data_IF_660080195279
#
_entry.id   IF_660080195279
#
_cell.length_a   1.000
_cell.length_b   1.000
_cell.length_c   1.000
_cell.angle_alpha   90.00
_cell.angle_beta   90.00
_cell.angle_gamma   90.00
#
_symmetry.space_group_name_H-M   'P 1'
#
loop_
_entity.id
_entity.type
_entity.pdbx_description
1 polymer ?
#
# COMPACT_ATOMS: atom_id res chain seq x y z
N UNK A 1 -22.56 2.22 -4.07
CA UNK A 1 -21.63 3.10 -3.55
C UNK A 1 -21.96 3.97 -2.00
N UNK A 2 -21.27 3.32 -1.15
CA UNK A 2 -21.36 3.20 0.15
C UNK A 2 -21.15 5.20 0.44
N UNK A 3 -22.46 5.59 1.01
CA UNK A 3 -21.88 7.13 1.86
C UNK A 3 -21.17 7.58 2.83
N UNK A 4 -20.66 6.55 2.75
CA UNK A 4 -19.47 6.32 3.78
C UNK A 4 -18.29 7.71 4.15
N UNK A 5 -18.16 8.25 4.88
CA UNK A 5 -17.16 9.53 4.88
C UNK A 5 -16.92 9.77 6.60
N UNK A 6 -15.41 10.06 6.57
CA UNK A 6 -14.55 10.22 8.28
C UNK A 6 -14.07 11.34 7.99
N UNK A 7 -13.87 11.62 8.79
CA UNK A 7 -13.96 13.34 9.21
C UNK A 7 -12.49 13.27 10.66
N UNK A 8 -11.40 13.66 10.58
CA UNK A 8 -10.59 13.40 11.14
C UNK A 8 -9.25 14.87 11.39
N UNK A 9 -9.19 15.34 12.30
CA UNK A 9 -8.65 17.11 12.77
C UNK A 9 -8.14 16.54 13.61
N UNK A 10 -6.19 17.17 13.79
CA UNK A 10 -5.50 17.38 15.07
C UNK A 10 -5.33 18.36 15.06
N UNK A 11 -4.99 19.15 16.50
CA UNK A 11 -3.91 19.98 16.55
C UNK A 11 -3.15 19.49 17.59
N UNK A 12 -1.86 20.28 16.75
CA UNK A 12 -0.36 19.84 17.71
C UNK A 12 0.21 20.74 18.26
N UNK A 13 0.46 22.02 17.75
CA UNK A 13 1.10 23.20 18.05
C UNK A 13 0.29 23.57 19.50
N UNK A 14 -1.11 23.71 19.80
CA UNK A 14 -1.58 24.15 20.76
C UNK A 14 -3.38 23.76 20.92
N UNK A 15 -3.53 23.47 22.43
CA UNK A 15 -4.83 22.58 22.30
C UNK A 15 -5.92 23.68 22.29
N UNK A 16 -7.07 23.31 21.53
CA UNK A 16 -8.33 24.36 21.33
C UNK A 16 -8.56 24.62 22.70
N UNK A 17 -9.10 25.87 23.07
CA UNK A 17 -9.47 26.57 24.17
C UNK A 17 -11.20 25.81 24.58
N UNK A 18 -11.42 26.19 25.61
CA UNK A 18 -13.17 25.72 25.55
C UNK A 18 -14.35 26.24 25.09
N UNK A 19 -13.96 27.82 24.70
CA UNK A 19 -14.50 28.14 23.82
C UNK A 19 -14.62 27.93 21.89
N UNK A 20 -13.30 27.49 22.00
CA UNK A 20 -12.79 26.98 20.17
C UNK A 20 -13.78 25.59 20.58
N UNK A 21 -13.76 24.77 20.92
CA UNK A 21 -14.46 23.68 21.11
C UNK A 21 -16.36 23.58 21.39
N UNK A 22 -16.76 24.76 21.62
CA UNK A 22 -18.09 25.26 21.26
C UNK A 22 -18.07 25.57 20.72
N UNK A 23 -17.47 25.78 19.55
CA UNK A 23 -17.34 26.56 17.90
C UNK A 23 -17.46 25.48 17.68
N UNK A 24 -16.21 24.80 17.43
CA UNK A 24 -16.69 23.79 16.29
C UNK A 24 -17.89 22.27 16.87
N UNK A 25 -18.41 22.18 18.06
CA UNK A 25 -18.89 21.59 18.17
C UNK A 25 -20.32 21.72 17.75
N UNK A 26 -20.80 23.15 17.49
CA UNK A 26 -21.80 24.10 16.52
C UNK A 26 -21.86 22.80 15.37
N UNK A 27 -20.57 22.96 14.48
CA UNK A 27 -20.20 22.21 13.46
C UNK A 27 -21.00 21.05 13.29
N UNK A 28 -20.60 20.28 14.56
CA UNK A 28 -20.65 18.66 14.24
C UNK A 28 -21.27 18.30 16.04
N UNK A 29 -22.70 17.79 15.60
CA UNK A 29 -23.86 17.41 16.79
C UNK A 29 -22.92 15.98 17.22
N UNK A 30 -22.47 15.05 16.30
CA UNK A 30 -22.12 13.56 16.36
C UNK A 30 -20.56 13.67 16.67
N UNK A 31 -19.32 14.27 16.18
CA UNK A 31 -18.65 13.88 16.61
C UNK A 31 -17.95 13.78 17.78
N UNK A 32 -17.15 13.07 17.78
CA UNK A 32 -15.96 12.83 19.01
C UNK A 32 -14.93 14.52 19.13
N UNK A 33 -15.25 15.27 20.17
CA UNK A 33 -14.28 16.63 20.31
C UNK A 33 -13.18 16.21 21.69
N UNK A 34 -12.19 16.41 21.71
CA UNK A 34 -11.05 17.02 22.29
C UNK A 34 -10.63 18.74 22.34
N UNK A 35 -9.43 18.58 23.07
CA UNK A 35 -8.70 19.95 23.11
C UNK A 35 -7.72 20.13 21.66
N UNK A 36 -7.57 18.46 21.28
CA UNK A 36 -6.25 18.38 20.36
C UNK A 36 -7.22 17.29 19.54
N UNK A 37 -8.33 16.84 19.50
CA UNK A 37 -8.72 16.20 18.07
C UNK A 37 -10.07 16.61 17.86
N UNK A 38 -10.46 16.02 16.73
CA UNK A 38 -12.09 15.76 16.92
C UNK A 38 -11.98 14.88 15.48
N UNK A 39 -12.86 14.07 15.65
CA UNK A 39 -13.66 12.65 14.80
C UNK A 39 -14.69 12.32 14.85
N UNK A 40 -15.13 12.38 13.61
CA UNK A 40 -16.52 12.39 12.97
C UNK A 40 -16.97 11.00 11.61
N UNK A 41 -17.49 10.60 12.03
CA UNK A 41 -17.97 9.15 10.41
C UNK A 41 -19.71 9.79 10.68
N UNK A 42 -20.00 9.47 9.08
CA UNK A 42 -20.86 9.24 8.63
C UNK A 42 -21.16 8.15 7.70
N UNK A 43 -22.63 7.44 7.95
CA UNK A 43 -22.96 6.84 6.54
C UNK A 43 -24.27 7.07 5.78
N UNK A 44 -24.64 8.76 6.42
CA UNK A 44 -25.56 9.03 5.55
C UNK A 44 -25.15 10.63 5.30
N UNK A 45 -25.67 11.77 4.63
CA UNK A 45 -25.44 13.21 4.54
C UNK A 45 -24.53 13.32 5.05
N UNK A 46 -24.10 14.65 5.01
CA UNK A 46 -22.46 15.30 4.60
C UNK A 46 -22.16 16.22 5.73
N UNK A 47 -21.08 16.68 6.37
CA UNK A 47 -20.37 17.26 7.16
C UNK A 47 -20.99 18.59 6.94
N UNK A 48 -21.70 19.77 7.74
CA UNK A 48 -21.84 20.84 7.55
C UNK A 48 -20.75 21.58 7.86
N UNK A 49 -19.80 21.45 8.19
CA UNK A 49 -18.62 22.71 8.40
C UNK A 49 -17.90 22.67 6.61
N UNK A 50 -16.79 23.51 7.32
CA UNK A 50 -16.03 23.51 5.87
C UNK A 50 -14.40 22.93 6.27
N UNK A 51 -13.65 21.75 5.82
CA UNK A 51 -12.66 21.31 6.23
C UNK A 51 -11.34 22.50 6.41
N UNK A 52 -11.48 22.95 5.09
CA UNK A 52 -10.48 24.46 5.17
C UNK A 52 -10.29 25.20 5.90
N UNK A 53 -11.61 25.80 6.35
CA UNK A 53 -12.02 26.68 7.19
C UNK A 53 -11.52 26.16 8.62
N UNK A 54 -11.68 25.37 9.19
CA UNK A 54 -11.58 24.10 10.15
C UNK A 54 -10.13 24.57 10.40
N UNK A 55 -9.20 23.85 9.57
CA UNK A 55 -7.45 24.02 9.68
C UNK A 55 -7.20 25.26 9.51
N UNK A 56 -7.44 25.83 8.38
CA UNK A 56 -7.30 27.83 9.22
C UNK A 56 -7.35 28.31 10.47
N UNK A 57 -8.10 27.86 10.94
CA UNK A 57 -8.63 28.35 12.16
C UNK A 57 -8.54 28.00 13.74
N UNK A 58 -8.44 25.82 13.62
CA UNK A 58 -8.41 25.46 14.57
C UNK A 58 -6.91 24.26 14.92
N UNK A 59 -7.13 23.55 13.38
CA UNK A 59 -6.08 22.50 13.55
C UNK A 59 -5.36 22.39 12.61
N UNK A 60 -4.12 21.82 13.11
CA UNK A 60 -2.92 21.69 11.97
C UNK A 60 -2.90 20.78 11.28
N UNK A 61 -3.74 19.52 11.26
CA UNK A 61 -3.82 18.66 10.53
C UNK A 61 -4.83 18.08 10.08
N UNK A 62 -5.66 17.60 8.90
CA UNK A 62 -7.33 16.91 8.56
C UNK A 62 -6.94 15.81 8.13
N UNK A 63 -7.12 14.83 7.60
CA UNK A 63 -7.44 13.79 7.01
C UNK A 63 -9.31 13.67 6.64
N UNK A 64 -9.40 13.25 5.51
CA UNK A 64 -10.88 12.89 5.34
C UNK A 64 -10.51 11.54 4.30
N UNK A 65 -11.54 10.41 4.55
CA UNK A 65 -12.02 9.81 3.31
C UNK A 65 -13.08 9.44 3.18
N UNK A 66 -13.49 9.10 2.00
CA UNK A 66 -15.02 8.46 1.33
C UNK A 66 -14.74 7.50 0.53
N UNK A 67 -16.11 6.48 0.91
CA UNK A 67 -16.48 5.38 0.65
C UNK A 67 -16.49 5.46 -1.10
N UNK A 68 -16.26 6.26 -1.87
CA UNK A 68 -16.45 6.52 -3.28
C UNK A 68 -15.24 6.48 -3.50
N UNK A 69 -14.23 6.55 -2.92
CA UNK A 69 -12.38 6.81 -3.14
C UNK A 69 -11.78 7.76 -3.04
N UNK A 70 -12.48 9.50 -2.69
CA UNK A 70 -11.89 10.28 -2.56
C UNK A 70 -11.03 10.59 -1.00
N UNK A 71 -9.87 10.26 -0.67
CA UNK A 71 -9.16 10.60 0.10
C UNK A 71 -8.15 12.17 0.15
N UNK A 72 -8.06 12.44 0.78
CA UNK A 72 -7.88 13.88 1.53
C UNK A 72 -6.79 14.22 2.58
N UNK A 73 -5.84 14.83 2.84
CA UNK A 73 -5.26 15.26 3.44
C UNK A 73 -4.62 16.50 3.66
N UNK A 74 -5.01 17.35 4.62
CA UNK A 74 -4.50 18.84 4.48
C UNK A 74 -3.67 18.63 5.80
N UNK A 75 -2.34 19.89 5.87
CA UNK A 75 -1.73 19.96 6.66
C UNK A 75 -1.04 21.71 6.58
N UNK A 76 -1.37 22.23 7.90
CA UNK A 76 -1.16 23.84 8.25
C UNK A 76 0.64 23.87 8.86
N UNK A 77 1.28 24.72 8.52
CA UNK A 77 2.54 25.03 8.71
C UNK A 77 2.68 26.15 8.87
N UNK A 78 3.89 26.82 9.70
CA UNK A 78 3.85 28.28 9.81
C UNK A 78 4.17 28.77 8.44
N UNK A 79 4.02 29.59 7.43
CA UNK A 79 5.05 30.12 6.67
C UNK A 79 5.91 30.53 6.91
N UNK A 80 6.70 30.71 7.73
CA UNK A 80 8.31 30.72 8.01
C UNK A 80 9.14 29.75 8.18
N UNK A 81 8.47 28.31 7.74
CA UNK A 81 9.23 27.19 7.76
C UNK A 81 9.36 26.54 6.40
N UNK A 82 8.44 27.05 5.81
CA UNK A 82 7.92 26.96 4.51
C UNK A 82 7.89 27.26 3.32
N UNK A 83 8.80 28.01 1.92
CA UNK A 83 8.46 28.96 1.79
C UNK A 83 6.84 28.72 0.63
N UNK A 84 6.00 29.86 0.56
CA UNK A 84 4.98 29.26 -0.43
C UNK A 84 5.28 29.24 -2.13
N UNK A 85 6.27 29.85 -2.30
CA UNK A 85 6.67 29.50 -3.76
C UNK A 85 7.42 28.50 -4.11
N UNK A 86 8.28 27.93 -2.98
CA UNK A 86 8.81 26.51 -2.90
C UNK A 86 7.70 25.57 -2.93
N UNK A 87 6.84 25.93 -2.78
CA UNK A 87 5.37 24.74 -2.19
C UNK A 87 4.90 24.69 -3.42
N UNK A 88 5.07 25.74 -4.21
CA UNK A 88 4.08 25.88 -5.20
C UNK A 88 4.60 25.47 -6.47
N UNK A 89 6.27 24.96 -6.61
CA UNK A 89 6.51 24.38 -7.49
C UNK A 89 5.94 22.65 -7.40
N UNK A 90 5.98 21.96 -6.30
CA UNK A 90 5.05 20.46 -6.26
C UNK A 90 3.45 20.71 -6.32
N UNK A 91 2.88 21.82 -6.52
CA UNK A 91 1.22 21.82 -6.95
C UNK A 91 1.03 21.08 -8.70
N UNK A 92 -0.38 20.50 -8.41
CA UNK A 92 -0.85 19.48 -9.48
C UNK A 92 -2.24 19.99 -9.23
N UNK A 93 -2.75 20.50 -10.38
CA UNK A 93 -4.15 20.59 -10.62
C UNK A 93 -4.99 21.15 -8.97
N UNK A 94 -5.77 20.34 -9.14
CA UNK A 94 -6.65 20.06 -7.57
C UNK A 94 -5.98 19.29 -6.96
N UNK A 95 -5.51 18.13 -7.34
CA UNK A 95 -5.22 16.96 -6.11
C UNK A 95 -3.92 18.04 -5.24
N UNK A 96 -3.40 18.62 -5.94
CA UNK A 96 -1.98 18.94 -5.05
C UNK A 96 -1.93 20.82 -4.81
N UNK A 97 -2.26 21.46 -4.11
CA UNK A 97 -2.96 22.80 -3.65
C UNK A 97 -1.78 22.82 -2.44
N UNK A 98 -1.63 24.74 -2.59
CA UNK A 98 -1.20 25.35 -1.26
C UNK A 98 -1.46 26.56 -1.11
N UNK A 99 -1.62 27.63 0.01
CA UNK A 99 -2.20 28.57 0.13
C UNK A 99 -1.87 28.94 1.61
N UNK A 100 -2.24 30.42 1.46
CA UNK A 100 -1.67 31.21 3.13
C UNK A 100 -2.79 31.17 3.56
N UNK A 101 -2.83 31.28 5.07
CA UNK A 101 -3.69 31.79 5.93
C UNK A 101 -3.30 32.79 7.13
N UNK A 102 -3.34 33.69 7.11
CA UNK A 102 -2.48 34.28 8.20
C UNK A 102 -1.18 34.04 8.12
N UNK A 103 -0.39 33.80 9.34
CA UNK A 103 0.73 33.66 9.12
C UNK A 103 1.10 32.12 8.51
N UNK A 104 0.35 31.05 8.17
CA UNK A 104 0.08 29.92 7.84
C UNK A 104 0.50 29.52 6.59
N UNK A 105 1.04 28.56 6.16
CA UNK A 105 1.04 27.80 4.72
C UNK A 105 0.28 26.49 5.41
N UNK A 106 -1.07 26.33 4.25
CA UNK A 106 -2.10 25.26 4.23
C UNK A 106 -1.54 24.46 3.02
N UNK A 107 -1.01 22.86 2.96
CA UNK A 107 -1.02 22.28 2.18
C UNK A 107 -1.75 21.20 1.82
N UNK A 108 -2.83 20.95 0.51
CA UNK A 108 -4.20 19.81 0.57
C UNK A 108 -3.81 19.24 -0.60
N UNK A 109 -3.43 17.89 0.05
CA UNK A 109 -3.37 16.57 -0.91
C UNK A 109 -4.19 15.55 -0.90
N UNK A 110 -5.00 15.40 -2.26
CA UNK A 110 -6.13 14.91 -2.40
C UNK A 110 -6.29 13.47 -3.68
N UNK A 111 -6.04 12.61 -3.70
CA UNK A 111 -6.13 11.04 -4.29
C UNK A 111 -7.50 10.87 -4.43
N UNK A 112 -7.84 10.56 -5.59
CA UNK A 112 -9.44 9.74 -6.11
C UNK A 112 -9.16 8.83 -6.97
N UNK A 113 -9.97 7.46 -6.75
CA UNK A 113 -10.44 6.92 -7.34
C UNK A 113 -11.83 5.85 -7.59
N UNK A 114 -12.72 5.56 -8.69
CA UNK A 114 -13.57 5.42 -8.92
C UNK A 114 -13.98 4.16 -8.59
N UNK A 115 -13.21 3.11 -8.28
CA UNK A 115 -12.89 1.78 -7.95
C UNK A 115 -12.14 1.79 -6.62
N UNK A 116 -12.62 2.31 -5.37
CA UNK A 116 -11.99 1.63 -3.92
C UNK A 116 -12.17 0.37 -3.44
N UNK A 117 -11.41 -0.66 -3.29
CA UNK A 117 -12.02 -1.41 -2.33
C UNK A 117 -11.75 -1.30 -0.81
N UNK A 118 -13.16 -0.78 -0.10
CA UNK A 118 -13.78 -0.25 1.65
C UNK A 118 -12.31 -0.66 1.95
N UNK A 119 -11.88 -2.20 1.93
CA UNK A 119 -11.02 -3.21 3.15
C UNK A 119 -9.37 -2.63 4.10
N UNK A 120 -8.52 -2.01 3.20
CA UNK A 120 -7.44 -1.51 3.75
C UNK A 120 -7.07 -0.44 3.82
N UNK A 121 -7.58 0.71 3.77
CA UNK A 121 -6.89 2.21 4.46
C UNK A 121 -6.90 2.07 5.78
N UNK A 122 -5.50 2.36 6.26
CA UNK A 122 -5.23 2.32 7.64
C UNK A 122 -5.92 3.92 8.05
N UNK A 123 -6.81 3.94 8.78
CA UNK A 123 -7.22 5.37 9.15
C UNK A 123 -6.35 5.86 10.58
N UNK A 124 -5.37 6.80 10.10
CA UNK A 124 -4.03 6.99 10.64
C UNK A 124 -3.64 8.67 10.27
N UNK A 125 -4.45 9.86 10.54
CA UNK A 125 -3.84 10.89 10.55
C UNK A 125 -2.47 11.27 11.19
N UNK A 126 -2.60 10.42 12.29
CA UNK A 126 -1.34 10.48 13.60
C UNK A 126 -0.02 9.74 12.91
N UNK A 127 0.06 8.82 11.65
CA UNK A 127 0.90 8.22 11.39
C UNK A 127 1.59 9.38 10.55
N UNK A 128 0.77 10.01 9.64
CA UNK A 128 1.00 11.31 8.66
C UNK A 128 1.40 12.53 9.39
N UNK A 129 0.94 12.46 10.11
CA UNK A 129 1.17 13.85 10.90
C UNK A 129 2.33 13.99 11.17
N UNK A 130 3.77 13.47 11.16
CA UNK A 130 4.75 13.63 11.58
C UNK A 130 5.94 14.23 10.34
N UNK A 131 5.03 14.32 8.72
CA UNK A 131 5.39 15.12 8.09
C UNK A 131 5.46 16.69 8.02
N UNK A 132 4.69 17.29 9.11
CA UNK A 132 4.66 18.69 9.42
C UNK A 132 6.50 18.68 9.79
N UNK A 133 6.95 17.75 10.86
CA UNK A 133 7.70 18.24 11.23
C UNK A 133 9.13 17.86 10.58
N UNK A 134 9.26 17.13 9.65
CA UNK A 134 9.57 16.86 8.08
C UNK A 134 9.94 17.93 6.98
N UNK A 135 8.75 18.35 6.74
CA UNK A 135 8.77 19.54 5.62
C UNK A 135 9.60 20.65 6.92
N UNK A 136 8.68 21.27 7.93
CA UNK A 136 9.53 22.23 8.66
C UNK A 136 10.73 22.37 8.87
N UNK A 137 11.67 20.82 8.96
CA UNK A 137 12.90 20.86 8.69
C UNK A 137 13.71 20.62 7.34
N UNK A 138 13.15 21.20 6.54
CA UNK A 138 13.40 21.46 5.02
C UNK A 138 13.31 19.96 3.82
N UNK A 139 12.75 18.87 4.36
CA UNK A 139 12.91 17.82 4.06
C UNK A 139 11.34 17.83 2.91
N UNK A 140 11.90 18.07 1.61
CA UNK A 140 10.38 18.12 0.89
C UNK A 140 9.79 17.09 -0.06
N UNK A 141 10.46 15.85 0.70
CA UNK A 141 9.82 14.58 0.34
C UNK A 141 8.51 14.50 0.53
N UNK A 142 7.79 14.73 1.19
CA UNK A 142 6.41 14.41 1.38
C UNK A 142 6.02 15.34 0.46
N UNK A 143 6.08 16.47 -0.02
CA UNK A 143 5.92 17.37 -1.40
C UNK A 143 5.61 16.72 -2.41
N UNK A 144 7.03 16.06 -2.61
CA UNK A 144 6.96 15.13 -4.07
C UNK A 144 6.45 14.29 -4.05
N UNK A 145 6.29 13.35 -3.09
CA UNK A 145 5.32 12.14 -2.89
C UNK A 145 4.02 12.30 -3.19
N UNK A 146 3.25 13.79 -2.53
CA UNK A 146 2.14 14.33 -3.19
C UNK A 146 2.13 14.45 -4.78
N UNK A 147 3.29 15.22 -5.23
CA UNK A 147 3.30 15.57 -6.53
C UNK A 147 3.34 14.17 -7.28
N UNK A 148 3.98 13.55 -7.18
CA UNK A 148 3.89 12.02 -7.72
C UNK A 148 2.40 11.21 -8.04
N UNK A 149 1.59 11.27 -6.32
CA UNK A 149 1.22 10.60 -6.19
C UNK A 149 -0.47 11.14 -7.26
N UNK A 150 -0.29 12.77 -7.65
CA UNK A 150 -1.27 13.29 -8.61
C UNK A 150 -1.01 13.34 -9.83
N UNK A 151 0.21 12.66 -10.16
CA UNK A 151 0.51 11.94 -11.69
C UNK A 151 0.99 10.37 -12.19
N UNK A 152 0.55 9.86 -11.01
CA UNK A 152 0.46 8.52 -11.22
C UNK A 152 -0.95 8.14 -11.13
N UNK A 153 -2.21 9.26 -11.22
CA UNK A 153 -3.26 9.08 -11.26
C UNK A 153 -3.26 9.04 -12.97
N UNK A 154 -2.33 9.67 -13.75
CA UNK A 154 -2.08 9.50 -15.39
C UNK A 154 -2.16 8.40 -16.03
N UNK A 155 -1.57 7.73 -15.22
CA UNK A 155 -1.33 6.14 -15.84
C UNK A 155 -2.54 5.20 -15.82
N UNK A 156 -3.80 5.53 -15.26
CA UNK A 156 -5.03 5.34 -14.70
C UNK A 156 -5.82 5.46 -15.80
N UNK A 157 -5.72 6.65 -16.53
CA UNK A 157 -6.65 7.56 -17.13
C UNK A 157 -6.04 8.28 -18.39
N UNK A 158 -5.92 7.91 -19.63
CA UNK A 158 -5.13 8.51 -20.39
C UNK A 158 -5.85 9.95 -21.00
N UNK A 159 -7.21 10.21 -20.87
CA UNK A 159 -7.63 11.36 -20.82
C UNK A 159 -8.09 12.51 -19.60
N UNK A 160 -7.07 11.95 -18.76
CA UNK A 160 -6.70 13.05 -17.12
C UNK A 160 -6.32 14.15 -17.19
N UNK A 161 -5.55 14.62 -18.30
CA UNK A 161 -4.41 15.59 -18.31
C UNK A 161 -4.52 15.85 -19.91
N UNK A 162 -4.73 17.29 -20.27
CA UNK A 162 -4.29 17.77 -21.79
C UNK A 162 -2.89 17.52 -22.32
N UNK A 163 -2.99 17.67 -23.13
CA UNK A 163 -1.30 17.20 -23.99
C UNK A 163 -0.46 18.01 -23.87
N UNK A 164 -0.72 19.91 -23.03
CA UNK A 164 0.24 20.20 -22.94
C UNK A 164 1.00 19.99 -21.47
N UNK A 165 0.42 18.76 -20.38
CA UNK A 165 0.77 18.09 -19.54
C UNK A 165 2.34 16.84 -19.72
N UNK A 166 2.41 16.93 -20.94
CA UNK A 166 3.40 15.85 -21.23
C UNK A 166 4.88 16.21 -20.88
N UNK A 167 5.07 17.64 -21.68
CA UNK A 167 6.08 18.36 -21.42
C UNK A 167 6.94 18.94 -20.13
N UNK A 168 6.06 18.63 -19.20
CA UNK A 168 5.65 19.37 -17.40
C UNK A 168 6.99 18.69 -17.21
N UNK A 169 8.25 19.23 -16.82
CA UNK A 169 8.99 19.19 -15.94
C UNK A 169 9.52 18.68 -14.84
N UNK A 170 10.14 17.65 -14.05
CA UNK A 170 10.19 16.91 -13.24
C UNK A 170 10.39 18.14 -12.02
N UNK A 171 10.01 18.52 -11.22
CA UNK A 171 10.74 19.15 -10.39
C UNK A 171 11.66 18.79 -9.53
N UNK A 172 12.40 19.22 -8.69
CA UNK A 172 13.94 19.10 -8.34
C UNK A 172 13.19 17.52 -7.13
N UNK A 173 14.13 16.58 -7.64
CA UNK A 173 14.42 15.25 -6.71
C UNK A 173 14.64 15.53 -5.14
N UNK A 174 14.32 14.97 -4.02
CA UNK A 174 14.66 15.39 -3.23
C UNK A 174 15.90 14.11 -2.61
N UNK A 175 16.78 14.40 -2.00
CA UNK A 175 17.59 13.43 -1.75
C UNK A 175 16.73 12.35 -0.33
N UNK A 176 16.77 11.13 -0.73
CA UNK A 176 16.44 10.34 0.32
C UNK A 176 15.43 9.36 0.04
N UNK A 177 15.20 9.68 -1.53
CA UNK A 177 13.73 8.88 -1.67
C UNK A 177 13.43 7.21 -1.61
N UNK A 178 15.18 6.82 -1.42
CA UNK A 178 14.86 5.40 -1.53
C UNK A 178 14.26 5.01 0.24
N UNK A 179 15.13 5.45 1.06
CA UNK A 179 14.90 5.26 1.79
C UNK A 179 13.38 6.23 2.92
N UNK A 180 12.10 6.38 2.88
CA UNK A 180 11.29 7.25 3.32
C UNK A 180 11.24 6.69 4.79
N UNK A 181 10.54 7.97 5.51
CA UNK A 181 10.97 7.80 7.04
C UNK A 181 9.19 7.17 7.11
N UNK A 182 8.84 7.01 8.42
CA UNK A 182 7.21 6.63 8.70
C UNK A 182 6.40 6.99 8.30
N UNK A 183 6.44 8.76 8.59
CA UNK A 183 5.45 8.85 8.01
C UNK A 183 4.74 9.52 6.49
N UNK A 184 6.13 9.51 6.10
CA UNK A 184 6.24 9.17 4.68
C UNK A 184 5.60 8.14 3.70
N UNK A 185 6.07 7.08 4.28
CA UNK A 185 5.74 5.99 3.90
C UNK A 185 3.66 5.84 3.95
N UNK A 186 3.29 6.12 5.74
CA UNK A 186 1.95 6.42 5.37
C UNK A 186 1.51 7.25 4.69
N UNK A 187 2.26 8.50 4.56
CA UNK A 187 1.33 9.54 2.86
C UNK A 187 0.90 8.97 1.74
N UNK A 188 2.69 8.05 1.46
CA UNK A 188 2.17 7.25 -0.05
C UNK A 188 1.36 6.74 0.34
N UNK A 189 1.44 5.62 1.24
CA UNK A 189 0.32 4.51 1.02
C UNK A 189 -1.18 5.69 1.13
N UNK A 190 -1.45 6.67 1.86
CA UNK A 190 -2.56 7.25 1.65
C UNK A 190 -3.20 7.94 0.53
N UNK A 191 -2.07 8.56 -0.10
CA UNK A 191 -2.31 9.09 -1.27
C UNK A 191 -2.01 7.73 -2.54
N UNK A 192 -2.28 6.53 -2.25
CA UNK A 192 -1.97 5.29 -2.92
C UNK A 192 -1.37 5.55 -4.06
N UNK A 193 0.07 6.28 -3.85
CA UNK A 193 1.27 6.53 -4.61
C UNK A 193 1.71 4.89 -5.06
N UNK A 194 2.40 4.85 -6.25
CA UNK A 194 2.30 3.42 -7.43
C UNK A 194 4.10 3.49 -6.95
N UNK A 195 4.10 2.13 -6.42
CA UNK A 195 5.83 1.72 -5.86
C UNK A 195 6.09 1.76 -7.02
N UNK A 196 6.13 1.27 -8.20
CA UNK A 196 7.15 1.14 -9.87
C UNK A 196 7.22 3.01 -9.77
N UNK A 197 6.11 3.45 -9.86
CA UNK A 197 6.62 5.38 -9.82
C UNK A 197 7.13 5.65 -9.04
N UNK A 198 7.20 5.49 -8.16
CA UNK A 198 7.84 5.72 -6.99
C UNK A 198 9.15 5.42 -6.55
N UNK A 199 9.70 4.05 -7.11
CA UNK A 199 11.08 3.70 -7.32
C UNK A 199 11.71 4.44 -8.68
N UNK A 200 11.25 4.40 -9.68
CA UNK A 200 11.55 4.50 -10.71
C UNK A 200 11.77 6.97 -10.57
N UNK A 201 10.76 7.40 -9.57
CA UNK A 201 11.39 8.94 -9.32
C UNK A 201 13.21 8.14 -8.05
N UNK A 202 13.29 7.42 -7.55
CA UNK A 202 13.87 7.43 -6.51
C UNK A 202 15.40 6.71 -7.37
N UNK A 203 15.61 6.54 -8.50
CA UNK A 203 16.52 6.56 -8.92
C UNK A 203 17.49 7.72 -9.46
N UNK A 204 16.46 9.06 -9.63
CA UNK A 204 17.20 10.13 -9.72
C UNK A 204 17.66 10.53 -8.41
N UNK A 205 17.35 9.78 -8.04
CA UNK A 205 17.37 11.04 -5.77
C UNK A 205 18.49 10.72 -5.46
N UNK A 206 19.25 11.80 -4.59
CA UNK A 206 20.24 11.90 -4.36
C UNK A 206 20.14 11.05 -2.70
N UNK A 207 21.57 10.58 -2.33
CA UNK A 207 21.70 9.61 -0.70
C UNK A 207 20.90 10.70 -0.09
N UNK A 208 20.54 10.09 0.89
CA UNK A 208 19.97 10.84 2.01
C UNK A 208 20.86 11.55 2.87
N UNK A 209 20.52 12.98 2.94
CA UNK A 209 21.64 13.68 4.07
C UNK A 209 20.92 13.81 5.14
N UNK A 210 21.74 13.03 6.33
CA UNK A 210 21.09 13.28 7.47
C UNK A 210 20.96 14.44 7.99
N UNK A 211 19.24 14.68 8.07
CA UNK A 211 18.86 16.00 8.56
C UNK A 211 18.84 15.32 9.96
N UNK A 212 20.01 14.93 11.26
CA UNK A 212 20.01 14.92 12.40
C UNK A 212 20.84 16.13 12.63
N UNK A 213 20.27 17.54 13.13
CA UNK A 213 21.05 17.84 13.76
C UNK A 213 21.84 17.72 14.31
N UNK A 214 23.39 18.20 14.67
CA UNK A 214 24.48 17.58 15.53
C UNK A 214 23.76 18.00 16.54
N UNK A 215 23.76 17.35 17.70
CA UNK A 215 23.45 17.98 18.90
C UNK A 215 24.04 18.76 19.29
N UNK A 216 25.45 18.25 19.12
CA UNK A 216 26.99 18.87 19.67
C UNK A 216 26.90 20.87 19.02
N UNK A 217 26.53 20.82 17.83
CA UNK A 217 26.64 21.66 16.90
C UNK A 217 25.55 23.01 17.22
N UNK A 218 24.28 21.61 17.56
CA UNK A 218 23.34 22.52 18.28
C UNK A 218 23.57 23.40 19.57
N UNK A 219 24.20 22.36 20.66
CA UNK A 219 24.72 22.79 21.73
C UNK A 219 25.26 24.07 21.71
N UNK A 220 26.43 24.06 20.87
CA UNK A 220 27.33 25.32 20.71
C UNK A 220 26.46 26.84 20.32
N UNK A 221 25.69 26.15 19.01
CA UNK A 221 25.26 27.77 18.24
C UNK A 221 23.82 28.13 19.18
N UNK A 222 23.21 27.25 20.12
CA UNK A 222 22.29 27.63 21.37
C UNK A 222 22.99 28.46 22.33
N UNK A 223 24.18 28.03 22.51
CA UNK A 223 25.41 28.50 23.26
C UNK A 223 25.64 29.71 23.37
N UNK A 224 25.56 30.27 21.98
CA UNK A 224 26.43 31.46 21.38
C UNK A 224 25.32 32.56 21.61
N UNK A 225 23.77 32.08 21.97
CA UNK A 225 22.84 33.44 21.54
C UNK A 225 22.90 33.76 22.48
N UNK A 226 22.67 35.29 22.56
CA UNK A 226 22.42 36.25 23.61
C UNK A 226 21.82 36.09 24.46
N UNK A 227 22.08 36.24 25.86
CA UNK A 227 21.45 36.16 27.06
C UNK A 227 19.98 36.40 26.85
N UNK A 228 19.80 37.54 26.25
CA UNK A 228 18.27 38.54 26.04
C UNK A 228 17.35 37.93 25.54
N UNK A 229 18.36 37.15 23.99
CA UNK A 229 17.10 36.73 23.06
C UNK A 229 16.55 35.18 24.19
N UNK A 230 17.63 34.32 24.77
CA UNK A 230 17.29 33.15 25.35
C UNK A 230 15.94 33.61 26.12
N UNK A 231 15.95 34.16 27.05
CA UNK A 231 15.11 34.78 27.77
C UNK A 231 14.06 34.79 27.33
N UNK A 232 13.83 35.46 25.93
CA UNK A 232 12.89 36.28 25.79
C UNK A 232 12.16 34.29 24.50
N UNK A 233 13.10 34.16 24.31
CA UNK A 233 12.24 32.85 23.94
C UNK A 233 11.80 31.26 24.69
N UNK A 234 12.60 31.43 25.70
CA UNK A 234 11.72 30.63 27.13
C UNK A 234 10.94 31.60 27.65
N UNK A 235 10.29 32.54 27.61
CA UNK A 235 9.40 33.49 28.00
C UNK A 235 8.00 32.92 27.08
N UNK A 236 8.23 32.68 25.77
CA UNK A 236 7.56 32.62 24.86
C UNK A 236 7.25 31.03 24.67
N UNK A 237 8.04 30.38 25.43
CA UNK A 237 8.05 29.13 25.45
C UNK A 237 6.68 28.58 26.87
N UNK A 238 6.95 29.47 27.26
CA UNK A 238 5.88 29.45 28.59
C UNK A 238 4.38 29.92 28.58
N UNK A 239 4.45 31.00 27.43
CA UNK A 239 3.27 31.33 26.78
C UNK A 239 2.74 30.30 26.02
N UNK A 240 2.76 29.06 25.36
CA UNK A 240 2.35 28.02 24.88
C UNK A 240 2.78 28.57 23.54
N UNK A 241 3.64 29.28 22.96
CA UNK A 241 4.59 29.61 21.63
C UNK A 241 5.61 28.55 21.24
N UNK A 242 5.97 27.51 21.98
CA UNK A 242 6.95 26.47 22.28
C UNK A 242 6.61 25.81 20.97
N UNK A 243 5.78 25.21 20.22
CA UNK A 243 5.97 24.64 18.68
C UNK A 243 6.74 26.26 17.33
N UNK A 244 6.18 27.00 17.60
CA UNK A 244 6.63 28.34 16.74
C UNK A 244 8.05 28.73 17.21
N UNK A 245 8.57 28.56 18.44
CA UNK A 245 9.77 28.94 18.79
C UNK A 245 10.87 27.74 18.28
N UNK A 246 10.49 26.66 18.56
CA UNK A 246 11.08 25.59 17.96
C UNK A 246 11.68 25.76 16.47
N UNK A 247 10.77 25.93 15.92
CA UNK A 247 10.54 25.76 13.98
C UNK A 247 11.58 27.12 13.72
N UNK A 248 10.90 28.54 14.47
CA UNK A 248 11.99 29.73 14.41
C UNK A 248 13.70 29.21 14.89
N UNK A 249 13.96 28.38 15.67
CA UNK A 249 14.93 28.49 16.16
C UNK A 249 16.35 27.14 15.22
N UNK A 250 15.01 26.27 14.50
CA UNK A 250 15.48 25.46 13.09
C UNK A 250 16.05 26.06 12.30
N UNK A 251 15.39 27.06 11.83
CA UNK A 251 15.38 27.81 10.62
C UNK A 251 16.75 28.88 10.99
N UNK A 252 16.89 29.22 12.27
CA UNK A 252 17.89 29.88 12.36
C UNK A 252 19.07 29.17 12.40
N UNK A 253 18.91 27.93 12.95
CA UNK A 253 20.51 27.23 12.91
C UNK A 253 20.89 26.69 11.85
N UNK A 254 19.99 26.37 11.14
CA UNK A 254 20.61 25.68 9.00
C UNK A 254 20.76 27.17 8.82
N UNK A 255 20.80 28.01 9.17
CA UNK A 255 21.31 29.20 8.46
C UNK A 255 20.64 30.68 7.61
N UNK A 256 18.84 30.13 8.04
CA UNK A 256 18.27 31.42 7.62
C UNK A 256 17.96 32.00 6.27
N UNK A 257 18.50 30.68 5.23
CA UNK A 257 18.80 31.11 3.89
C UNK A 257 17.72 30.05 3.17
N UNK A 258 16.71 30.71 2.48
CA UNK A 258 16.24 29.49 1.05
C UNK A 258 17.76 29.71 0.15
N UNK A 259 18.50 29.28 0.63
CA UNK A 259 19.99 28.56 0.09
C UNK A 259 19.95 27.42 0.32
N UNK A 260 18.18 26.83 -0.53
CA UNK A 260 18.33 25.70 -0.98
C UNK A 260 19.01 26.72 -2.42
N UNK A 261 20.19 26.41 -2.68
CA UNK A 261 20.38 27.08 -4.36
C UNK A 261 19.68 26.00 -4.98
N UNK A 262 18.78 27.10 -5.88
CA UNK A 262 17.59 26.12 -6.59
C UNK A 262 18.37 25.38 -7.82
N UNK A 263 18.67 24.07 -6.92
CA UNK A 263 19.12 22.76 -7.98
C UNK A 263 18.02 23.09 -9.00
N UNK A 264 18.87 23.21 -10.35
CA UNK A 264 17.79 23.08 -11.56
C UNK A 264 17.18 21.41 -11.81
N UNK A 265 16.09 21.83 -11.79
CA UNK A 265 14.89 20.89 -12.03
C UNK A 265 15.15 19.75 -13.13
N UNK A 266 15.05 18.46 -12.37
CA UNK A 266 15.89 17.55 -13.39
C UNK A 266 15.46 17.43 -14.88
N UNK A 267 16.16 17.65 -16.13
CA UNK A 267 15.91 17.63 -17.23
C UNK A 267 14.69 16.37 -18.37
N UNK A 268 14.72 15.85 -17.03
CA UNK A 268 13.87 14.64 -17.22
C UNK A 268 11.89 15.32 -17.32
N UNK A 269 11.33 14.73 -17.84
CA UNK A 269 9.68 15.23 -17.94
C UNK A 269 8.72 14.05 -17.24
N UNK A 270 8.03 14.43 -16.81
CA UNK A 270 6.67 13.88 -16.17
C UNK A 270 6.46 12.17 -17.44
N UNK A 271 6.33 12.45 -18.50
CA UNK A 271 6.09 11.50 -19.23
C UNK A 271 7.04 10.63 -19.16
N UNK A 272 8.95 11.05 -19.10
CA UNK A 272 9.55 10.14 -19.23
C UNK A 272 10.09 9.52 -17.78
N UNK A 273 9.29 9.58 -16.91
CA UNK A 273 9.08 9.16 -15.48
C UNK A 273 7.68 8.30 -15.40
N UNK A 274 7.24 8.38 -16.27
CA UNK A 274 6.28 7.22 -16.22
C UNK A 274 6.40 6.23 -17.10
N UNK A 275 7.12 6.52 -18.44
CA UNK A 275 7.53 5.28 -18.90
C UNK A 275 8.60 4.64 -18.43
N UNK A 276 9.77 5.47 -17.25
CA UNK A 276 10.30 4.20 -16.18
C UNK A 276 9.37 3.53 -15.65
N UNK A 277 8.43 4.16 -14.91
CA UNK A 277 7.63 2.92 -13.84
C UNK A 277 6.83 2.09 -14.77
N UNK A 278 6.27 2.14 -16.07
CA UNK A 278 5.88 1.22 -16.25
C UNK A 278 6.17 0.06 -17.04
N UNK A 279 7.83 0.36 -17.38
CA UNK A 279 9.15 -0.75 -17.81
C UNK A 279 9.61 -1.46 -16.62
N UNK A 280 9.04 -0.56 -15.46
CA UNK A 280 9.29 -1.59 -13.88
C UNK A 280 8.36 -2.54 -14.01
N UNK A 281 7.33 -1.74 -14.10
CA UNK A 281 6.21 -2.77 -13.66
C UNK A 281 6.43 -4.54 -14.31
N UNK A 282 6.21 -4.00 -15.58
CA UNK A 282 6.31 -5.04 -17.05
C UNK A 282 7.77 -5.75 -16.18
N UNK A 283 8.91 -5.22 -16.36
CA UNK A 283 10.06 -6.41 -16.00
C UNK A 283 9.44 -6.66 -14.20
N UNK A 284 8.90 -6.36 -13.52
CA UNK A 284 8.70 -7.12 -12.17
C UNK A 284 7.49 -8.56 -12.36
N UNK A 285 6.46 -8.08 -13.69
CA UNK A 285 5.53 -9.05 -14.01
C UNK A 285 5.91 -10.01 -14.39
N UNK A 286 6.57 -9.68 -15.81
CA UNK A 286 7.83 -11.00 -16.24
C UNK A 286 8.77 -12.20 -15.36
N UNK A 287 9.21 -10.98 -14.47
CA UNK A 287 9.75 -12.05 -13.26
C UNK A 287 9.12 -12.59 -12.22
N UNK A 288 7.81 -12.14 -11.51
CA UNK A 288 6.82 -13.31 -11.51
C UNK A 288 6.33 -14.36 -12.19
N UNK A 289 6.26 -13.92 -12.99
CA UNK A 289 5.40 -15.21 -14.27
C UNK A 289 6.36 -15.92 -14.55
N UNK A 290 7.72 -15.60 -14.85
CA UNK A 290 8.73 -16.36 -14.57
C UNK A 290 8.86 -17.42 -13.67
N UNK A 291 8.78 -17.38 -12.29
CA UNK A 291 9.00 -17.69 -10.85
C UNK A 291 7.86 -18.63 -10.77
N UNK A 292 6.84 -18.01 -11.13
CA UNK A 292 5.27 -18.86 -11.30
C UNK A 292 5.08 -20.21 -11.60
N UNK A 293 6.05 -20.51 -13.16
CA UNK A 293 6.05 -21.16 -14.22
C UNK A 293 7.08 -22.22 -13.38
N UNK A 294 8.25 -21.83 -13.12
CA UNK A 294 9.39 -22.51 -12.43
C UNK A 294 8.61 -23.39 -11.83
N UNK A 295 8.23 -22.47 -10.69
CA UNK A 295 7.29 -23.21 -9.49
C UNK A 295 6.22 -24.32 -9.58
N UNK A 296 5.61 -23.92 -10.62
CA UNK A 296 4.48 -25.18 -11.29
C UNK A 296 4.93 -26.49 -12.56
N UNK A 297 6.22 -26.07 -12.69
CA UNK A 297 6.97 -26.98 -13.32
C UNK A 297 8.03 -27.50 -11.87
N UNK A 298 8.61 -27.30 -10.83
CA UNK A 298 8.54 -28.22 -10.24
C UNK A 298 7.76 -28.88 -9.24
N UNK A 299 6.87 -28.24 -9.11
CA UNK A 299 5.40 -29.04 -8.61
C UNK A 299 4.85 -30.12 -9.43
N UNK A 300 5.07 -30.29 -10.83
CA UNK A 300 4.61 -31.23 -11.68
C UNK A 300 6.00 -32.29 -11.48
N UNK A 301 6.91 -31.59 -11.37
CA UNK A 301 7.79 -32.86 -11.39
C UNK A 301 7.95 -33.55 -10.06
N UNK A 302 7.86 -32.89 -9.19
CA UNK A 302 7.72 -33.53 -8.11
C UNK A 302 6.44 -34.80 -7.84
N UNK A 303 5.16 -33.85 -8.26
CA UNK A 303 4.20 -34.89 -8.63
C UNK A 303 4.00 -36.38 -9.29
N UNK A 304 5.06 -36.19 -10.39
CA UNK A 304 5.31 -37.42 -11.64
C UNK A 304 6.39 -38.02 -10.62
N UNK A 305 7.29 -37.68 -10.09
CA UNK A 305 8.32 -38.70 -9.22
C UNK A 305 7.49 -39.37 -8.17
N UNK A 306 7.00 -38.59 -7.00
CA UNK A 306 6.04 -39.18 -5.89
C UNK A 306 4.94 -40.42 -7.16
N UNK A 307 4.37 -40.08 -7.90
CA UNK A 307 3.13 -40.72 -8.80
C UNK A 307 4.38 -42.10 -9.31
N UNK A 308 5.31 -41.86 -9.65
CA UNK A 308 6.68 -43.19 -10.21
C UNK A 308 6.92 -43.78 -9.35
N UNK A 309 7.01 -43.28 -7.65
CA UNK A 309 7.52 -43.97 -6.50
C UNK A 309 6.65 -44.76 -6.08
N UNK A 310 5.03 -44.45 -6.46
CA UNK A 310 3.74 -45.00 -5.58
C UNK A 310 3.90 -46.51 -7.06
N UNK A 311 3.69 -46.04 -8.36
CA UNK A 311 3.56 -47.35 -9.08
C UNK A 311 4.47 -48.00 -9.11
N UNK A 312 6.16 -47.71 -8.73
CA UNK A 312 7.37 -48.61 -8.86
C UNK A 312 6.89 -49.44 -6.84
N UNK A 313 6.24 -49.16 -6.12
CA UNK A 313 5.81 -49.76 -5.13
C UNK A 313 4.78 -50.48 -4.89
N UNK A 314 3.97 -50.23 -6.10
CA UNK A 314 2.77 -51.20 -6.32
C UNK A 314 3.18 -52.08 -7.40
N UNK A 315 3.85 -51.94 -7.79
CA UNK A 315 4.80 -52.59 -8.72
C UNK A 315 5.97 -54.20 -8.02
N UNK A 316 5.92 -53.55 -6.83
CA UNK A 316 7.01 -54.84 -5.90
C UNK A 316 5.80 -55.70 -5.45
N UNK A 317 4.35 -55.47 -5.18
CA UNK A 317 3.59 -56.38 -4.25
C UNK A 317 2.29 -56.12 -4.88
N UNK A 318 2.35 -56.30 -6.38
CA UNK A 318 0.99 -56.36 -7.13
C UNK A 318 0.04 -57.68 -6.76
N UNK A 319 0.46 -58.75 -6.09
CA UNK A 319 -0.75 -59.41 -5.31
C UNK A 319 -1.46 -58.85 -4.07
N UNK A 320 -0.55 -57.71 -3.16
CA UNK A 320 -1.47 -57.22 -2.16
C UNK A 320 -1.64 -56.29 -2.69
N UNK A 321 -1.90 -55.92 -3.65
CA UNK A 321 -2.61 -54.33 -4.63
C UNK A 321 -3.89 -54.76 -4.76
N UNK A 322 -3.73 -56.35 -5.35
CA UNK A 322 -5.44 -56.65 -5.65
C UNK A 322 -5.91 -57.05 -4.48
N UNK A 323 -5.74 -57.48 -3.69
CA UNK A 323 -6.01 -58.41 -2.44
C UNK A 323 -6.51 -56.88 -1.89
N UNK A 324 -5.64 -55.44 -1.43
CA UNK A 324 -6.44 -54.74 -1.00
C UNK A 324 -8.13 -54.09 -1.65
N UNK A 325 -8.09 -54.10 -3.25
CA UNK A 325 -8.75 -53.72 -3.67
C UNK A 325 -10.36 -54.41 -3.78
N UNK A 326 -10.14 -55.91 -3.58
CA UNK A 326 -10.93 -56.91 -3.11
C UNK A 326 -11.61 -56.15 -1.61
N UNK A 327 -10.90 -56.29 -0.64
CA UNK A 327 -10.71 -55.74 0.62
C UNK A 327 -11.95 -54.55 0.64
N UNK A 328 -11.25 -53.32 -0.11
CA UNK A 328 -11.95 -52.43 -0.12
C UNK A 328 -13.46 -52.52 -0.66
N UNK A 329 -13.59 -53.35 -2.04
CA UNK A 329 -15.01 -53.99 -2.50
C UNK A 329 -15.81 -54.16 -1.56
N UNK A 330 -15.19 -55.00 -0.63
CA UNK A 330 -15.89 -55.84 0.27
C UNK A 330 -16.78 -55.17 1.41
N UNK A 331 -16.33 -54.25 1.94
CA UNK A 331 -16.30 -52.92 3.19
C UNK A 331 -17.96 -52.48 2.35
N UNK A 332 -18.53 -52.35 1.32
CA UNK A 332 -19.58 -51.83 0.92
C UNK A 332 -19.61 -50.31 1.10
N UNK A 333 -18.74 -49.48 1.28
CA UNK A 333 -18.70 -48.17 2.17
C UNK A 333 -18.29 -47.37 0.67
N UNK A 334 -18.79 -45.80 0.00
CA UNK A 334 -18.52 -45.29 -1.05
C UNK A 334 -17.18 -44.84 -1.40
N UNK A 335 -16.64 -44.40 0.14
CA UNK A 335 -15.35 -43.91 -0.01
C UNK A 335 -14.27 -44.74 -0.53
N UNK A 336 -14.93 -45.92 0.00
CA UNK A 336 -13.86 -47.49 -0.24
C UNK A 336 -13.85 -47.87 -1.99
N UNK A 337 -15.19 -47.73 -2.40
CA UNK A 337 -15.24 -47.77 -3.63
C UNK A 337 -14.45 -47.09 -4.49
N UNK A 338 -14.32 -45.46 -3.92
CA UNK A 338 -13.14 -44.51 -4.80
C UNK A 338 -11.70 -45.24 -4.88
N UNK A 339 -11.54 -45.54 -3.76
CA UNK A 339 -9.77 -46.34 -3.73
C UNK A 339 -9.53 -47.29 -4.42
N UNK A 340 -11.09 -48.34 -4.10
CA UNK A 340 -10.48 -49.56 -5.15
C UNK A 340 -10.39 -49.13 -6.61
N UNK A 341 -11.28 -47.96 -7.01
CA UNK A 341 -11.22 -47.41 -8.03
C UNK A 341 -9.79 -47.20 -8.99
N UNK A 342 -9.73 -46.15 -8.36
CA UNK A 342 -7.62 -45.54 -8.06
C UNK A 342 -6.90 -46.96 -8.20
N UNK A 343 -7.02 -47.20 -6.99
CA UNK A 343 -5.89 -48.40 -7.37
C UNK A 343 -6.22 -49.08 -8.64
N UNK A 344 -7.14 -49.52 -8.95
CA UNK A 344 -7.35 -50.19 -10.26
C UNK A 344 -7.02 -49.19 -11.47
N UNK A 345 -6.91 -48.18 -11.53
CA UNK A 345 -6.42 -47.42 -12.36
C UNK A 345 -5.01 -47.12 -12.47
N UNK A 346 -4.29 -47.42 -11.23
CA UNK A 346 -2.81 -47.14 -11.10
C UNK A 346 -2.36 -48.94 -11.88
N UNK A 347 -3.24 -49.69 -11.22
CA UNK A 347 -2.69 -50.82 -11.67
C UNK A 347 -2.56 -51.20 -13.55
N UNK A 348 -3.36 -50.59 -14.17
CA UNK A 348 -3.80 -50.35 -15.27
C UNK A 348 -2.77 -49.65 -16.10
N UNK A 349 -2.49 -48.73 -15.46
CA UNK A 349 -1.10 -47.89 -15.93
C UNK A 349 -0.01 -49.13 -15.59
N UNK A 350 0.17 -49.45 -14.36
CA UNK A 350 1.47 -50.43 -14.99
C UNK A 350 1.38 -51.56 -15.38
N UNK A 351 0.78 -52.42 -15.71
CA UNK A 351 0.28 -52.80 -16.59
C UNK A 351 0.41 -52.72 -18.21
N UNK A 352 0.55 -51.78 -18.54
CA UNK A 352 0.15 -50.83 -19.35
C UNK A 352 1.71 -50.74 -19.87
N UNK A 353 2.43 -50.54 -18.85
CA UNK A 353 4.23 -50.21 -18.90
C UNK A 353 5.09 -50.98 -19.49
N UNK A 354 4.61 -52.31 -18.03
CA UNK A 354 5.23 -53.31 -18.22
C UNK A 354 4.85 -54.44 -19.21
N UNK A 355 3.72 -54.34 -20.42
CA UNK A 355 3.62 -55.03 -21.55
C UNK A 355 2.52 -56.15 -21.11
N UNK A 356 2.11 -56.45 -19.58
CA UNK A 356 1.02 -57.09 -19.14
C UNK A 356 -0.34 -56.56 -19.22
N UNK A 357 -0.85 -56.06 -20.09
CA UNK A 357 -2.27 -55.27 -20.10
C UNK A 357 -3.21 -56.77 -20.24
N UNK A 358 -3.40 -57.65 -20.89
CA UNK A 358 -3.74 -58.58 -21.11
C UNK A 358 -3.96 -59.30 -20.25
N UNK A 359 -3.09 -59.41 -19.27
CA UNK A 359 -3.14 -60.25 -17.57
C UNK A 359 -4.03 -59.48 -16.43
N UNK A 360 -4.05 -58.12 -16.77
CA UNK A 360 -4.89 -57.28 -16.10
C UNK A 360 -6.17 -57.10 -16.82
N UNK A 361 -6.45 -56.92 -17.92
CA UNK A 361 -8.14 -57.61 -18.27
C UNK A 361 -8.62 -58.24 -18.34
N UNK A 362 -7.56 -59.83 -17.63
CA UNK A 362 -8.41 -60.52 -18.09
C UNK A 362 -8.58 -61.16 -15.98
N UNK A 363 -7.90 -60.06 -14.96
CA UNK A 363 -7.98 -60.10 -13.98
C UNK A 363 -9.33 -58.78 -13.19
N UNK A 364 -9.61 -57.91 -14.01
CA UNK A 364 -10.39 -57.09 -14.03
C UNK A 364 -11.62 -57.70 -14.58
N UNK A 365 -11.72 -58.74 -15.39
CA UNK A 365 -12.58 -59.06 -15.92
C UNK A 365 -13.42 -59.93 -14.64
N UNK A 366 -12.70 -61.17 -14.14
CA UNK A 366 -13.35 -61.67 -13.30
C UNK A 366 -13.74 -60.95 -11.99
N UNK A 367 -13.35 -59.85 -11.52
CA UNK A 367 -13.26 -58.95 -10.69
C UNK A 367 -14.70 -58.55 -10.59
N UNK A 368 -15.14 -57.74 -12.15
CA UNK A 368 -16.03 -57.33 -12.72
C UNK A 368 -17.27 -58.33 -12.62
N UNK A 369 -17.20 -59.65 -13.14
CA UNK A 369 -17.85 -61.01 -12.77
C UNK A 369 -18.48 -61.05 -11.52
N UNK A 370 -17.67 -61.17 -10.49
CA UNK A 370 -17.63 -61.09 -9.14
C UNK A 370 -18.64 -60.58 -8.30
N UNK A 371 -18.54 -59.38 -8.82
CA UNK A 371 -19.33 -57.69 -8.00
C UNK A 371 -20.10 -57.56 -8.95
N UNK A 372 -20.93 -57.77 -9.95
CA UNK A 372 -22.16 -57.70 -10.51
C UNK A 372 -23.15 -57.15 -10.11
N UNK A 373 -23.69 -57.77 -8.92
CA UNK A 373 -24.72 -57.17 -8.18
C UNK A 373 -24.33 -55.62 -7.39
N UNK A 374 -23.48 -54.86 -7.68
CA UNK A 374 -23.29 -53.75 -6.74
C UNK A 374 -22.96 -52.56 -7.94
N UNK A 375 -24.71 -52.57 -8.45
CA UNK A 375 -24.42 -50.99 -9.70
C UNK A 375 -24.08 -49.70 -9.07
N UNK A 376 -23.74 -49.48 -8.10
CA UNK A 376 -22.96 -48.15 -8.12
C UNK A 376 -21.10 -47.98 -8.07
N UNK A 377 -20.99 -49.48 -7.56
CA UNK A 377 -19.47 -50.01 -7.90
C UNK A 377 -19.28 -49.99 -9.41
N UNK A 378 -20.04 -50.90 -10.29
CA UNK A 378 -19.88 -50.67 -12.00
C UNK A 378 -20.43 -49.63 -12.61
N UNK A 379 -20.91 -48.88 -11.95
CA UNK A 379 -21.30 -47.26 -12.52
C UNK A 379 -19.79 -46.78 -11.95
N UNK A 380 -19.16 -46.76 -10.98
CA UNK A 380 -17.58 -46.37 -11.21
C UNK A 380 -16.20 -46.58 -11.83
N UNK A 381 -16.67 -47.60 -12.23
CA UNK A 381 -15.64 -48.57 -13.28
C UNK A 381 -16.10 -47.91 -14.32
N UNK A 382 -16.77 -47.61 -15.01
CA UNK A 382 -17.55 -47.50 -15.77
C UNK A 382 -16.85 -46.12 -16.30
N UNK A 383 -17.38 -44.78 -15.40
CA UNK A 383 -17.02 -43.73 -15.02
C UNK A 383 -15.45 -43.72 -15.45
N UNK A 384 -14.67 -44.37 -14.76
CA UNK A 384 -13.12 -44.39 -14.81
C UNK A 384 -12.77 -44.84 -16.28
N UNK A 385 -13.49 -45.67 -16.84
CA UNK A 385 -13.11 -45.89 -18.53
C UNK A 385 -12.55 -47.67 -17.93
N UNK A 386 -12.44 -48.07 -17.10
CA UNK A 386 -12.63 -49.92 -16.57
C UNK A 386 -12.91 -50.56 -17.13
N UNK A 387 -13.18 -50.27 -18.34
CA UNK A 387 -14.26 -51.66 -19.40
C UNK A 387 -13.42 -52.83 -19.64
N UNK A 388 -14.30 -53.97 -19.84
CA UNK A 388 -13.25 -54.74 -20.56
C UNK A 388 -13.43 -55.02 -21.72
N UNK A 389 -13.19 -53.82 -22.35
CA UNK A 389 -12.58 -54.36 -24.43
C UNK A 389 -11.32 -54.45 -24.31
#
# INVERSE_FOLDING_TARGET
MSEYQYYEFLAIDRPLTGRQQAEVRALSTRAQITATSFTNEYHWGDFRGDPSRMVERYYDAHLYLAGWGTHRVMVRLPEAVLDPELAERYCVGEQVSAWTSGEHLILDFTSEEEESSEDDVERSLSAIAGIRAELAAGDLRPLYLAWLSAYGTWERDEDAFDYEEEDVLEPPVPPGLGSLSAPQRALADFLRLDDDLLAAAAEASPPARPVQHDRKALAVWIGALPAKRKNALLLRVVEDDGAKVRWELLREFDGGGTDQETEPGTERTVAELLDGAAARRHGREHQEAARRAEERERREQERRREQELHLNRLAQDLEAAWGRVEDSIGTKKPREYDQAVQLLRDLRILAIRDEHAGVFAQRLAHLRERHQGKPSLMKRLNDAGLTTE
#
